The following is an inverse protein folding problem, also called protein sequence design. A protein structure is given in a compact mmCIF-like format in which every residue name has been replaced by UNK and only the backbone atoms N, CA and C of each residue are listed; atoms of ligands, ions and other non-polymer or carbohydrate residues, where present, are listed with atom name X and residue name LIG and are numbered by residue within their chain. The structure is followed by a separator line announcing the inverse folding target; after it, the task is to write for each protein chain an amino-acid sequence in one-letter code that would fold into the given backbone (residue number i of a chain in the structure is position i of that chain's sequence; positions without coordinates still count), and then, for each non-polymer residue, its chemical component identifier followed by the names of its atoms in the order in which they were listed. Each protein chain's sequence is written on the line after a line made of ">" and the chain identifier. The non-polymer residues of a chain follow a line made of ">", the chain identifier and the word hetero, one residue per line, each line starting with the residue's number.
data_IF_915044804100
#
_entry.id   IF_915044804100
#
_cell.length_a   1.000
_cell.length_b   1.000
_cell.length_c   1.000
_cell.angle_alpha   90.00
_cell.angle_beta   90.00
_cell.angle_gamma   90.00
#
_symmetry.space_group_name_H-M   'P 1'
#
loop_
_entity.id
_entity.type
_entity.pdbx_description
1 polymer ?
#
# COMPACT_ATOMS: atom_id res chain seq x y z
N UNK A 1 -2.64 16.87 10.53
CA UNK A 1 -2.43 15.62 10.85
C UNK A 1 -1.24 15.46 10.77
N UNK A 2 0.06 14.68 11.21
CA UNK A 2 1.12 14.76 10.96
C UNK A 2 1.40 13.10 9.94
N UNK A 3 2.15 13.67 9.25
CA UNK A 3 2.62 12.19 8.30
C UNK A 3 3.22 11.54 9.27
N UNK A 4 3.68 11.58 9.95
CA UNK A 4 4.21 10.50 11.13
C UNK A 4 3.13 9.62 12.06
N UNK A 5 2.06 10.38 11.70
CA UNK A 5 0.76 9.35 12.44
C UNK A 5 0.36 8.72 11.69
N UNK A 6 1.12 7.89 10.57
CA UNK A 6 0.98 7.16 9.30
C UNK A 6 1.78 6.11 9.00
N UNK A 7 3.10 6.74 9.99
CA UNK A 7 4.16 5.78 9.33
C UNK A 7 3.83 4.19 10.11
N UNK A 8 4.57 3.32 9.05
CA UNK A 8 5.41 3.11 7.99
C UNK A 8 4.83 3.52 7.17
N UNK A 9 3.31 3.25 7.03
CA UNK A 9 2.89 3.26 5.74
C UNK A 9 2.75 4.58 5.03
N UNK A 10 3.18 5.77 5.23
CA UNK A 10 3.16 6.97 4.56
C UNK A 10 4.64 7.04 3.67
N UNK A 11 6.14 6.87 4.50
CA UNK A 11 7.20 6.27 3.79
C UNK A 11 7.11 5.12 3.02
N UNK A 12 6.52 4.29 3.18
CA UNK A 12 6.44 2.75 1.95
C UNK A 12 5.83 3.33 0.55
N UNK A 13 4.70 4.45 0.82
CA UNK A 13 3.87 4.86 -0.36
C UNK A 13 4.73 6.11 -0.68
N UNK A 14 5.52 7.11 -0.35
CA UNK A 14 6.43 8.42 -0.85
C UNK A 14 7.22 7.22 -1.72
N UNK A 15 8.22 6.67 -1.36
CA UNK A 15 8.91 5.54 -1.55
C UNK A 15 8.74 4.62 -3.15
N UNK A 16 7.88 4.42 -2.98
CA UNK A 16 7.30 3.51 -4.35
C UNK A 16 6.84 4.40 -5.53
N UNK A 17 6.17 5.64 -5.11
CA UNK A 17 5.96 6.50 -5.49
C UNK A 17 7.17 7.39 -6.37
N UNK A 18 8.24 7.56 -5.61
CA UNK A 18 9.17 8.10 -6.19
C UNK A 18 9.80 6.92 -6.95
N UNK A 19 10.44 5.82 -6.92
CA UNK A 19 11.01 4.83 -7.63
C UNK A 19 10.29 4.23 -8.55
N UNK A 20 8.69 4.50 -8.64
CA UNK A 20 8.10 4.50 -10.09
C UNK A 20 8.58 4.68 -11.01
N UNK A 21 8.68 3.94 -12.14
CA UNK A 21 9.23 3.56 -13.47
C UNK A 21 11.36 3.84 -13.15
N UNK A 22 11.48 3.67 -12.02
CA UNK A 22 12.75 3.32 -12.47
C UNK A 22 13.60 1.76 -12.61
N UNK A 23 12.53 1.05 -12.43
CA UNK A 23 12.53 -0.20 -12.74
C UNK A 23 11.83 -0.56 -14.48
N UNK A 24 12.26 -1.27 -15.53
CA UNK A 24 11.69 -1.29 -16.81
C UNK A 24 10.87 -2.18 -16.78
N UNK A 25 10.13 -2.49 -15.61
CA UNK A 25 9.02 -3.40 -15.49
C UNK A 25 7.73 -2.81 -14.75
N UNK A 26 8.03 -1.57 -14.16
CA UNK A 26 7.24 -0.93 -12.99
C UNK A 26 5.87 -0.44 -13.38
N UNK A 27 5.91 -0.55 -15.18
CA UNK A 27 4.29 0.26 -15.73
C UNK A 27 3.67 -1.19 -16.02
N UNK A 28 4.49 -2.67 -16.34
CA UNK A 28 4.08 -4.18 -16.66
C UNK A 28 3.46 -4.61 -15.99
N UNK A 29 2.50 -5.29 -16.27
CA UNK A 29 0.96 -5.68 -16.20
C UNK A 29 1.68 -6.96 -14.65
N UNK A 30 1.40 -7.32 -13.84
CA UNK A 30 1.43 -8.17 -13.18
C UNK A 30 0.64 -9.41 -13.88
N UNK A 31 1.46 -10.48 -13.87
CA UNK A 31 0.50 -11.91 -14.52
C UNK A 31 -0.42 -12.12 -13.73
N UNK A 32 -0.60 -11.90 -12.78
CA UNK A 32 -1.59 -12.37 -11.67
C UNK A 32 -2.48 -11.49 -10.50
N UNK A 33 -2.14 -10.10 -10.68
CA UNK A 33 -2.88 -9.61 -9.99
C UNK A 33 -3.22 -8.05 -11.13
N UNK A 34 -3.10 -8.16 -12.10
CA UNK A 34 -3.79 -7.24 -13.13
C UNK A 34 -3.61 -5.96 -13.21
N UNK A 35 -2.24 -5.39 -11.68
CA UNK A 35 -1.95 -4.29 -11.55
C UNK A 35 -0.53 -4.32 -11.88
N UNK A 36 0.02 -2.54 -11.88
CA UNK A 36 0.71 -2.50 -12.73
C UNK A 36 1.95 -2.89 -11.19
N UNK A 37 3.51 -3.42 -11.98
CA UNK A 37 4.35 -4.14 -11.26
C UNK A 37 5.11 -3.62 -9.89
N UNK A 38 5.26 -2.05 -9.97
CA UNK A 38 5.37 -1.41 -8.92
C UNK A 38 4.55 -1.55 -8.11
N UNK A 39 3.34 -1.39 -8.27
CA UNK A 39 2.16 -1.07 -7.36
C UNK A 39 2.11 -2.84 -6.28
N UNK A 40 2.27 -3.73 -7.13
CA UNK A 40 2.43 -5.02 -6.65
C UNK A 40 2.92 -4.84 -5.22
N UNK A 41 4.24 -4.57 -5.99
CA UNK A 41 5.72 -4.61 -4.69
C UNK A 41 5.27 -3.59 -3.77
N UNK A 42 4.51 -2.24 -4.06
CA UNK A 42 4.41 -1.31 -3.23
C UNK A 42 3.57 -1.93 -2.06
N UNK A 43 2.15 -2.35 -2.57
CA UNK A 43 1.10 -3.06 -1.61
C UNK A 43 1.68 -4.63 -1.01
N UNK A 44 2.60 -5.31 -1.39
CA UNK A 44 3.28 -5.89 -0.25
C UNK A 44 4.14 -5.39 0.82
N UNK A 45 4.61 -4.51 0.33
CA UNK A 45 5.60 -3.97 1.54
C UNK A 45 4.32 -3.34 2.45
N UNK A 46 3.04 -2.60 2.08
CA UNK A 46 2.60 -2.18 3.02
C UNK A 46 1.68 -3.13 3.44
N UNK A 47 0.68 -4.40 3.39
CA UNK A 47 1.13 -5.35 3.58
C UNK A 47 1.64 -6.27 4.48
N UNK A 48 2.79 -6.14 4.66
CA UNK A 48 4.03 -6.56 5.44
C UNK A 48 4.10 -5.40 6.56
N UNK A 49 4.24 -4.18 6.92
CA UNK A 49 3.75 -3.36 7.90
C UNK A 49 2.24 -3.83 8.58
N UNK A 50 1.03 -3.75 7.17
CA UNK A 50 -0.26 -3.79 8.24
C UNK A 50 0.21 -5.36 9.11
N UNK A 51 0.84 -6.67 8.34
CA UNK A 51 0.50 -7.19 9.61
C UNK A 51 1.74 -7.33 10.72
N UNK A 52 2.54 -6.70 10.72
CA UNK A 52 3.55 -6.45 11.64
C UNK A 52 2.82 -5.49 12.98
N UNK A 53 2.20 -4.47 12.34
CA UNK A 53 1.12 -3.83 13.10
C UNK A 53 0.18 -3.95 13.84
N UNK A 54 -0.62 -4.99 13.68
CA UNK A 54 -2.06 -5.33 14.29
C UNK A 54 -2.55 -6.62 13.20
N UNK A 55 -2.66 -6.58 12.01
CA UNK A 55 -3.25 -7.36 10.96
C UNK A 55 -2.50 -8.71 10.46
N UNK A 56 -2.34 -9.73 11.51
CA UNK A 56 -1.44 -10.85 10.55
C UNK A 56 -1.77 -11.06 9.40
N UNK A 57 -3.19 -11.48 9.18
CA UNK A 57 -4.51 -12.29 8.43
C UNK A 57 -4.37 -11.24 7.42
N UNK A 58 -3.80 -9.93 7.03
CA UNK A 58 -4.12 -9.45 6.14
C UNK A 58 -3.24 -9.64 4.36
N UNK A 59 -3.88 -9.81 3.31
CA UNK A 59 -3.83 -10.44 2.66
C UNK A 59 -3.79 -8.92 1.27
N UNK A 60 -2.07 -9.52 0.54
CA UNK A 60 -1.70 -9.01 -0.90
C UNK A 60 -2.82 -8.34 -1.39
N UNK A 61 -4.38 -9.44 -1.73
CA UNK A 61 -5.63 -9.14 -3.01
C UNK A 61 -6.10 -8.29 -2.19
N UNK A 62 -6.12 -8.18 -0.54
CA UNK A 62 -7.14 -7.50 0.05
C UNK A 62 -6.50 -6.09 0.08
N UNK A 63 -5.26 -5.74 0.26
CA UNK A 63 -4.27 -4.56 -0.28
C UNK A 63 -4.34 -4.22 -1.63
N UNK A 64 -4.75 -4.44 -2.53
CA UNK A 64 -4.53 -4.39 -3.57
C UNK A 64 -5.87 -4.02 -3.92
N UNK A 65 -7.28 -4.50 -3.82
CA UNK A 65 -8.24 -4.27 -3.79
C UNK A 65 -8.82 -2.83 -2.61
N UNK A 66 -7.76 -2.44 -1.75
CA UNK A 66 -8.13 -1.15 -1.03
C UNK A 66 -7.21 -0.19 -1.58
N UNK A 67 -6.19 -0.27 -2.00
CA UNK A 67 -5.47 0.43 -2.94
C UNK A 67 -6.16 1.17 -4.69
N UNK A 68 -6.80 -0.11 -5.32
CA UNK A 68 -7.90 0.24 -5.88
C UNK A 68 -9.25 1.12 -5.71
N UNK A 69 -9.27 1.25 -4.38
CA UNK A 69 -10.64 2.03 -3.87
C UNK A 69 -9.63 3.84 -3.75
N UNK A 70 -8.52 3.62 -3.51
CA UNK A 70 -7.94 5.19 -3.04
C UNK A 70 -7.49 5.75 -4.83
N UNK A 71 -7.93 6.79 -4.93
CA UNK A 71 -7.55 7.78 -6.31
C UNK A 71 -7.84 9.23 -5.81
N UNK A 72 -7.21 9.90 -6.96
CA UNK A 72 -7.39 11.76 -7.01
C UNK A 72 -5.77 12.11 -6.56
N UNK A 73 -6.20 13.80 -6.02
CA UNK A 73 -5.16 14.00 -5.35
C UNK A 73 -4.36 13.70 -3.91
N UNK A 74 -5.55 13.12 -3.09
CA UNK A 74 -5.38 12.83 -1.81
C UNK A 74 -4.67 10.84 -1.69
N UNK A 75 -4.36 10.61 -3.06
CA UNK A 75 -4.06 9.34 -3.18
C UNK A 75 -3.33 8.58 -2.03
N UNK A 76 -1.87 9.18 -1.60
CA UNK A 76 -0.94 9.15 -0.95
C UNK A 76 -1.76 9.49 0.92
N UNK A 77 -2.57 10.18 1.48
CA UNK A 77 -3.09 10.49 2.06
C UNK A 77 -4.09 9.03 2.56
N UNK A 78 -5.03 8.72 1.15
CA UNK A 78 -6.14 7.74 1.81
C UNK A 78 -5.65 6.60 1.65
N UNK A 79 -4.40 6.18 1.33
CA UNK A 79 -4.30 5.03 1.00
C UNK A 79 -3.18 4.69 2.71
N UNK A 80 -2.87 5.45 3.02
CA UNK A 80 -1.95 5.41 4.66
C UNK A 80 -2.48 5.49 5.82
N UNK A 81 -3.88 6.13 5.16
CA UNK A 81 -5.20 6.00 6.30
C UNK A 81 -5.47 4.63 6.92
N UNK A 82 -6.12 3.94 5.40
CA UNK A 82 -6.13 3.24 5.13
C UNK A 82 -5.42 2.12 6.07
N UNK A 83 -4.49 1.97 5.10
CA UNK A 83 -3.65 1.12 5.81
C UNK A 83 -3.33 0.78 7.32
N UNK A 84 -3.44 1.91 7.81
CA UNK A 84 -3.66 2.29 9.33
C UNK A 84 -4.79 1.45 10.02
N UNK A 85 -6.32 2.14 8.94
CA UNK A 85 -7.42 1.06 9.44
C UNK A 85 -7.62 -0.17 9.42
N UNK A 86 -6.99 -0.68 8.89
CA UNK A 86 -6.62 -2.44 7.95
C UNK A 86 -5.99 -2.96 9.29
N UNK A 87 -5.03 -2.34 9.62
CA UNK A 87 -3.72 -2.80 10.71
C UNK A 87 -4.70 -2.82 12.19
N UNK A 88 -5.70 -2.05 12.16
CA UNK A 88 -6.65 -1.85 13.49
C UNK A 88 -7.73 -2.58 13.41
N UNK A 89 -7.77 -3.04 12.43
CA UNK A 89 -9.59 -3.54 11.99
C UNK A 89 -9.40 -5.18 12.83
N UNK A 90 -8.02 -6.10 12.84
CA UNK A 90 -7.53 -7.12 13.23
C UNK A 90 -7.21 -7.70 14.73
N UNK A 91 -7.04 -6.20 15.50
CA UNK A 91 -6.67 -5.77 16.62
C UNK A 91 -8.04 -5.68 17.86
N UNK A 92 -8.98 -5.80 16.99
CA UNK A 92 -10.49 -5.67 17.41
C UNK A 92 -10.95 -7.28 17.78
#
# INVERSE_FOLDING_TARGET
>A
MSEKEYEPYWSIIAKALECRGTLADDYARHPEHSASKYLVRMCEELTTAVQKHGNPNATLSEMLRLEATCTGADYHHKLALRCRELARRAAA
#
